data_IF_152280562512
#
_entry.id   IF_152280562512
#
_cell.length_a   1.000
_cell.length_b   1.000
_cell.length_c   1.000
_cell.angle_alpha   90.00
_cell.angle_beta   90.00
_cell.angle_gamma   90.00
#
_symmetry.space_group_name_H-M   'P 1'
#
loop_
_entity.id
_entity.type
_entity.pdbx_description
1 polymer ?
#
# COMPACT_ATOMS: atom_id res chain seq x y z
N UNK A 1 12.61 8.48 -27.73
CA UNK A 1 12.70 8.76 -25.94
C UNK A 1 11.39 7.51 -25.79
N UNK A 2 11.87 6.57 -24.71
CA UNK A 2 10.74 5.37 -24.00
C UNK A 2 9.86 6.48 -23.15
N UNK A 3 8.88 6.25 -23.48
CA UNK A 3 7.73 7.00 -22.34
C UNK A 3 7.34 5.94 -21.36
N UNK A 4 7.96 6.37 -20.17
CA UNK A 4 7.99 6.03 -18.88
C UNK A 4 7.33 5.42 -18.28
N UNK A 5 5.54 5.86 -18.43
CA UNK A 5 4.62 6.11 -18.34
C UNK A 5 4.20 4.08 -18.90
N UNK A 6 5.00 3.90 -20.09
CA UNK A 6 5.12 2.20 -20.25
C UNK A 6 5.88 1.57 -19.65
N UNK A 7 6.82 1.89 -18.47
CA UNK A 7 7.20 1.56 -18.03
C UNK A 7 6.99 0.86 -16.29
N UNK A 8 6.51 -0.20 -16.51
CA UNK A 8 6.27 -1.03 -15.17
C UNK A 8 7.23 -0.81 -14.03
N UNK A 9 6.60 -0.87 -12.82
CA UNK A 9 7.25 -0.70 -11.31
C UNK A 9 7.83 -2.00 -11.16
N UNK A 10 9.04 -2.10 -10.37
CA UNK A 10 9.92 -3.00 -10.40
C UNK A 10 10.49 -2.43 -9.21
N UNK A 11 11.44 -4.07 -8.58
CA UNK A 11 11.70 -3.80 -6.78
C UNK A 11 12.95 -2.30 -7.06
N UNK A 12 13.87 -2.83 -8.45
CA UNK A 12 15.09 -1.76 -8.42
C UNK A 12 14.59 -0.32 -9.26
N UNK A 13 13.37 0.19 -9.39
CA UNK A 13 13.03 1.61 -10.27
C UNK A 13 12.21 2.07 -8.95
N UNK A 14 11.58 1.49 -8.06
CA UNK A 14 10.87 2.59 -7.25
C UNK A 14 11.23 2.65 -5.99
N UNK A 15 10.59 3.75 -4.96
CA UNK A 15 10.35 3.88 -3.36
C UNK A 15 8.87 3.72 -3.39
N UNK A 16 8.73 3.56 -2.14
CA UNK A 16 7.46 3.37 -1.63
C UNK A 16 7.32 4.63 -0.43
N UNK A 17 6.15 5.47 -0.13
CA UNK A 17 5.89 6.76 0.69
C UNK A 17 4.54 6.48 1.48
N UNK A 18 4.68 6.02 2.38
CA UNK A 18 2.99 6.32 3.44
C UNK A 18 3.13 6.90 3.95
N UNK A 19 1.85 8.09 3.38
CA UNK A 19 1.56 8.88 4.26
C UNK A 19 -0.17 9.25 4.89
N UNK A 20 0.60 9.84 6.42
CA UNK A 20 -0.24 9.83 7.84
C UNK A 20 -1.48 8.97 7.41
N UNK A 21 -0.91 7.32 7.78
CA UNK A 21 -1.76 5.78 7.99
C UNK A 21 -2.04 6.25 8.81
N UNK A 22 -2.94 6.79 9.82
CA UNK A 22 -2.96 7.26 11.21
C UNK A 22 -4.87 7.45 11.23
N UNK A 23 -5.35 7.06 12.82
CA UNK A 23 -6.63 6.52 13.25
C UNK A 23 -7.59 7.52 13.19
N UNK A 24 -7.27 8.62 13.31
CA UNK A 24 -8.25 9.80 12.85
C UNK A 24 -8.60 10.27 11.58
N UNK A 25 -7.27 10.32 10.92
CA UNK A 25 -7.20 9.97 8.85
C UNK A 25 -8.56 9.46 8.70
N UNK A 26 -8.13 8.17 9.40
CA UNK A 26 -8.85 7.08 8.64
C UNK A 26 -10.46 7.28 8.99
N UNK A 27 -11.05 7.41 9.98
CA UNK A 27 -12.03 7.83 10.47
C UNK A 27 -12.89 8.79 9.52
N UNK A 28 -12.15 9.78 9.34
CA UNK A 28 -13.35 10.87 8.33
C UNK A 28 -13.21 10.14 6.70
N UNK A 29 -12.40 8.60 6.62
CA UNK A 29 -12.31 7.93 5.17
C UNK A 29 -14.11 7.73 5.30
N UNK A 30 -14.71 8.22 3.66
CA UNK A 30 -16.24 7.43 3.30
C UNK A 30 -15.92 7.07 1.25
N UNK A 31 -14.91 7.47 0.74
CA UNK A 31 -14.56 6.99 -0.34
C UNK A 31 -14.80 5.52 -0.34
N UNK A 32 -13.82 4.80 0.58
CA UNK A 32 -13.80 3.03 0.94
C UNK A 32 -13.84 2.67 2.03
N UNK A 33 -14.21 1.53 2.49
CA UNK A 33 -14.67 0.96 3.49
C UNK A 33 -13.12 0.60 4.22
N UNK A 34 -13.13 1.34 5.49
CA UNK A 34 -11.85 1.27 6.32
C UNK A 34 -11.43 0.27 6.89
N UNK A 35 -11.90 -0.80 7.08
CA UNK A 35 -11.65 -2.53 7.29
C UNK A 35 -10.42 -2.14 5.82
N UNK A 36 -11.15 -2.63 4.65
CA UNK A 36 -10.79 -2.96 3.14
C UNK A 36 -9.64 -1.60 3.20
N UNK A 37 -9.36 -0.62 3.44
CA UNK A 37 -8.46 0.34 3.39
C UNK A 37 -7.05 0.01 4.19
N UNK A 38 -7.77 -0.47 5.40
CA UNK A 38 -6.36 -0.80 6.03
C UNK A 38 -6.04 -2.26 5.90
N UNK A 39 -6.61 -3.29 5.30
CA UNK A 39 -6.25 -4.45 4.83
C UNK A 39 -5.07 -4.16 3.25
N UNK A 40 -5.76 -3.16 2.80
CA UNK A 40 -4.48 -3.28 1.58
C UNK A 40 -3.55 -2.03 1.93
N UNK A 41 -3.39 -1.27 2.62
CA UNK A 41 -2.44 -0.67 3.42
C UNK A 41 -1.12 -1.84 3.47
N UNK A 42 -2.08 -2.76 4.66
CA UNK A 42 -1.10 -3.68 5.15
C UNK A 42 -0.65 -4.69 4.16
N UNK A 43 -1.19 -4.87 3.11
CA UNK A 43 -1.02 -5.90 2.00
C UNK A 43 0.29 -4.93 1.41
N UNK A 44 0.04 -4.27 0.87
CA UNK A 44 0.63 -2.61 0.01
C UNK A 44 2.31 -3.10 1.17
N UNK A 45 1.96 -2.49 2.23
CA UNK A 45 3.47 -2.57 2.88
C UNK A 45 4.13 -4.38 2.98
N UNK A 46 3.75 -5.39 3.55
CA UNK A 46 4.12 -6.74 3.21
C UNK A 46 4.54 -7.20 1.81
N UNK A 47 4.42 -6.03 0.48
CA UNK A 47 4.47 -6.70 -0.74
C UNK A 47 5.49 -5.77 -0.77
N UNK A 48 5.89 -4.50 0.07
CA UNK A 48 7.02 -3.89 -0.39
C UNK A 48 8.38 -4.02 0.55
N UNK A 49 8.16 -4.87 1.72
CA UNK A 49 8.83 -5.48 2.59
C UNK A 49 9.58 -6.83 1.83
N UNK A 50 8.33 -7.33 1.14
CA UNK A 50 9.14 -8.66 0.02
C UNK A 50 10.34 -8.14 -0.79
N UNK A 51 9.67 -7.11 -1.70
CA UNK A 51 10.66 -6.52 -2.55
C UNK A 51 11.67 -5.98 -1.88
N UNK A 52 12.05 -5.35 -1.03
CA UNK A 52 13.23 -4.59 -0.32
C UNK A 52 12.78 -3.27 -0.67
N UNK A 53 11.56 -2.89 -1.24
CA UNK A 53 11.36 -1.71 -1.36
C UNK A 53 11.45 -0.42 -0.55
N UNK A 54 12.37 0.39 -1.01
CA UNK A 54 13.10 2.12 -0.32
C UNK A 54 12.10 2.71 0.36
N UNK A 55 11.39 2.84 1.76
CA UNK A 55 9.79 2.60 2.04
C UNK A 55 10.34 3.89 3.19
N UNK A 56 9.42 5.13 3.11
CA UNK A 56 9.27 6.33 3.88
C UNK A 56 7.88 5.76 4.97
N UNK A 57 7.32 6.13 5.62
CA UNK A 57 6.46 6.58 6.56
C UNK A 57 6.43 7.93 7.06
N UNK A 58 5.62 8.71 6.73
CA UNK A 58 5.32 9.88 7.43
C UNK A 58 3.75 10.12 8.52
N UNK A 59 3.99 10.75 9.17
CA UNK A 59 3.16 11.44 10.37
C UNK A 59 2.47 12.70 10.57
N UNK A 60 1.35 13.23 10.58
CA UNK A 60 0.79 15.06 10.85
C UNK A 60 0.35 14.70 12.31
N UNK A 61 0.96 15.72 12.92
CA UNK A 61 0.21 16.16 14.24
C UNK A 61 -0.30 14.83 14.81
N UNK A 62 0.95 14.08 15.64
CA UNK A 62 0.61 12.32 16.31
C UNK A 62 -0.22 12.79 17.81
N UNK A 63 0.44 13.45 18.61
CA UNK A 63 -0.02 13.99 19.99
C UNK A 63 -1.17 14.95 20.00
N UNK A 64 -1.56 15.23 18.73
CA UNK A 64 -2.79 16.76 19.39
C UNK A 64 -3.70 16.20 18.51
N UNK A 65 -3.98 15.43 16.75
CA UNK A 65 -4.85 15.28 16.28
C UNK A 65 -5.26 13.84 15.96
N UNK A 66 -4.35 13.31 14.83
CA UNK A 66 -4.10 11.93 14.22
C UNK A 66 -3.94 10.98 15.02
N UNK A 67 -3.08 11.01 16.29
CA UNK A 67 -3.11 9.56 16.68
C UNK A 67 -2.01 8.84 15.86
N UNK A 68 -1.01 8.07 16.74
CA UNK A 68 -0.39 6.69 16.47
C UNK A 68 -0.68 6.46 14.79
N UNK A 69 0.24 5.91 13.94
CA UNK A 69 -0.04 5.25 12.74
C UNK A 69 0.04 4.12 12.67
N UNK A 70 -0.81 2.96 11.75
CA UNK A 70 -1.80 1.88 11.96
C UNK A 70 -0.40 0.73 12.68
N UNK A 71 -0.63 0.02 13.85
CA UNK A 71 0.18 -0.70 14.05
C UNK A 71 0.88 -1.98 13.46
N UNK A 72 -0.17 -2.74 12.60
CA UNK A 72 0.22 -3.20 11.37
C UNK A 72 1.00 -3.07 10.78
N UNK A 73 1.01 -1.66 10.58
CA UNK A 73 1.73 -1.57 8.85
C UNK A 73 3.38 -1.02 9.88
N UNK A 74 3.36 -0.57 10.99
CA UNK A 74 4.40 -0.55 11.87
C UNK A 74 5.52 -1.59 11.89
N UNK A 75 4.32 -3.08 12.46
CA UNK A 75 5.16 -4.01 12.28
C UNK A 75 5.58 -4.70 11.30
N UNK A 76 5.51 -4.30 10.29
CA UNK A 76 5.82 -4.65 8.96
C UNK A 76 7.49 -3.98 8.75
N UNK A 77 7.53 -3.04 9.22
CA UNK A 77 8.82 -2.27 9.15
C UNK A 77 9.56 -1.97 10.58
N UNK A 78 10.26 -2.92 11.48
CA UNK A 78 10.19 -2.90 13.07
C UNK A 78 11.58 -1.62 13.25
N UNK A 79 11.68 -0.90 13.74
CA UNK A 79 12.65 0.29 14.15
C UNK A 79 12.63 1.10 13.19
N UNK A 80 12.18 1.12 12.02
CA UNK A 80 12.01 2.36 11.17
C UNK A 80 11.91 3.71 11.77
N UNK A 81 12.13 4.51 11.58
CA UNK A 81 11.72 6.07 11.75
C UNK A 81 10.89 6.60 11.17
N UNK A 82 10.08 6.80 11.63
CA UNK A 82 8.80 7.94 11.43
C UNK A 82 8.83 9.53 11.29
N UNK A 83 8.64 9.86 10.15
CA UNK A 83 8.76 11.33 9.98
C UNK A 83 7.53 11.82 10.29
N UNK A 84 7.34 12.54 11.67
CA UNK A 84 7.05 13.27 11.81
C UNK A 84 7.10 14.77 11.55
N UNK A 85 5.55 15.82 11.13
CA UNK A 85 5.45 16.91 10.46
C UNK A 85 4.00 17.91 10.82
N UNK A 86 3.87 18.65 10.76
CA UNK A 86 2.80 19.76 11.24
C UNK A 86 2.07 19.81 9.82
N UNK A 87 2.85 20.08 9.10
CA UNK A 87 1.76 20.30 7.35
C UNK A 87 1.36 19.20 6.95
N UNK A 88 0.47 19.74 6.38
CA UNK A 88 -0.52 18.38 5.48
C UNK A 88 -0.04 18.18 4.03
N UNK A 89 1.20 18.99 3.36
CA UNK A 89 2.06 18.04 2.52
C UNK A 89 3.17 17.95 2.90
N UNK A 90 3.06 16.75 2.87
CA UNK A 90 4.57 16.09 2.85
C UNK A 90 5.63 16.53 2.18
N UNK A 91 5.39 16.66 0.94
CA UNK A 91 6.71 17.88 0.61
C UNK A 91 7.80 18.57 1.12
N UNK A 92 6.27 19.42 2.25
CA UNK A 92 7.27 20.89 2.88
C UNK A 92 8.33 20.76 3.52
N UNK A 93 8.29 19.03 4.14
CA UNK A 93 9.20 18.75 5.12
C UNK A 93 10.65 18.29 4.60
N UNK A 94 11.61 18.92 4.93
CA UNK A 94 13.07 18.49 5.07
C UNK A 94 12.99 17.34 5.16
N UNK A 95 12.90 16.89 5.83
CA UNK A 95 13.43 15.03 5.98
C UNK A 95 12.51 14.30 4.64
N UNK A 96 11.76 14.19 4.61
CA UNK A 96 11.05 13.63 3.84
C UNK A 96 11.52 13.76 2.54
N UNK A 97 11.46 15.12 1.74
CA UNK A 97 13.01 15.69 0.90
C UNK A 97 14.29 14.82 0.53
N UNK A 98 14.68 15.09 1.72
CA UNK A 98 16.06 14.27 1.92
C UNK A 98 16.40 12.57 1.88
N UNK A 99 14.97 12.50 2.36
CA UNK A 99 14.89 10.93 2.65
C UNK A 99 14.11 10.23 1.13
N UNK A 100 13.81 10.78 -0.14
CA UNK A 100 13.13 10.74 -0.93
C UNK A 100 14.27 10.54 -1.86
N UNK A 101 15.14 11.63 -1.74
CA UNK A 101 16.41 11.96 -2.83
C UNK A 101 17.41 10.85 -1.95
N UNK A 102 17.57 10.53 -1.11
CA UNK A 102 18.41 9.47 -0.85
C UNK A 102 18.15 8.11 -0.98
N UNK A 103 16.98 7.61 -1.71
CA UNK A 103 16.67 6.29 -2.08
C UNK A 103 17.32 6.31 -3.35
N UNK A 104 17.35 7.60 -4.32
CA UNK A 104 17.94 7.64 -5.70
C UNK A 104 17.06 7.15 -6.84
N UNK A 105 15.38 7.11 -6.07
CA UNK A 105 14.34 6.16 -7.49
C UNK A 105 13.65 7.33 -7.21
N UNK A 106 13.35 7.73 -8.87
CA UNK A 106 12.66 8.25 -9.34
C UNK A 106 11.00 7.86 -9.39
N UNK A 107 10.35 7.24 -9.53
CA UNK A 107 9.46 6.28 -9.18
C UNK A 107 8.93 6.19 -7.88
N UNK A 108 7.84 7.18 -7.60
CA UNK A 108 7.23 6.93 -5.65
C UNK A 108 6.38 6.27 -5.75
N UNK A 109 5.50 5.04 -5.78
CA UNK A 109 4.67 4.37 -5.04
C UNK A 109 4.13 5.22 -3.90
N UNK A 110 2.77 5.81 -3.95
CA UNK A 110 2.41 6.96 -2.37
C UNK A 110 0.96 5.63 -2.12
N UNK A 111 0.86 5.57 -0.53
CA UNK A 111 -0.13 5.20 -0.21
C UNK A 111 -0.64 6.63 0.95
N UNK A 112 -1.78 7.04 1.11
CA UNK A 112 -1.82 8.15 2.11
C UNK A 112 -3.33 8.55 2.43
N UNK A 113 -3.88 9.28 3.18
CA UNK A 113 -5.12 9.97 3.40
C UNK A 113 -4.28 11.77 3.90
N UNK A 114 -5.18 12.24 3.74
CA UNK A 114 -6.25 12.52 2.53
C UNK A 114 -6.09 12.26 0.98
N UNK A 115 -7.02 11.75 0.79
CA UNK A 115 -6.18 11.65 -1.26
C UNK A 115 -6.53 13.19 -1.55
N UNK A 116 -7.57 14.29 -1.22
CA UNK A 116 -7.42 15.10 -1.97
C UNK A 116 -6.75 16.92 -0.98
N UNK A 117 -6.12 16.05 -0.14
CA UNK A 117 -5.02 17.15 0.98
C UNK A 117 -3.57 16.70 1.06
N UNK A 118 -3.13 15.37 1.69
CA UNK A 118 -2.09 14.82 1.88
C UNK A 118 -1.32 14.28 0.49
N UNK A 119 -1.65 13.45 0.13
CA UNK A 119 -1.59 12.69 -1.52
C UNK A 119 -1.95 13.57 -2.56
N UNK A 120 -2.87 14.50 -2.68
CA UNK A 120 -2.79 15.35 -3.94
C UNK A 120 -1.91 16.72 -3.99
N UNK A 121 -1.06 17.34 -2.71
CA UNK A 121 -0.36 18.70 -2.64
C UNK A 121 1.48 17.53 -2.62
N UNK A 122 1.42 16.60 -2.03
CA UNK A 122 2.41 16.01 -2.00
C UNK A 122 2.58 15.73 -3.26
N UNK A 123 1.89 14.61 -4.42
CA UNK A 123 2.32 14.12 -5.63
C UNK A 123 2.42 15.52 -6.24
N UNK A 124 1.51 16.85 -6.41
CA UNK A 124 1.80 17.89 -7.65
C UNK A 124 3.26 18.56 -6.64
N UNK A 125 3.69 19.01 -5.73
CA UNK A 125 4.96 19.14 -5.38
C UNK A 125 5.97 18.36 -5.74
N UNK A 126 5.71 17.36 -5.72
CA UNK A 126 7.29 16.21 -5.54
C UNK A 126 7.48 16.24 -7.32
N UNK A 127 6.43 16.01 -7.76
CA UNK A 127 6.78 15.95 -9.52
C UNK A 127 7.03 17.51 -10.06
N UNK A 128 6.39 18.52 -9.34
CA UNK A 128 7.18 20.21 -9.92
C UNK A 128 8.49 20.20 -9.07
N UNK A 129 8.78 19.86 -7.74
CA UNK A 129 9.98 20.12 -7.88
C UNK A 129 11.05 19.15 -7.77
N UNK A 130 10.80 17.73 -7.16
CA UNK A 130 11.63 16.50 -7.04
C UNK A 130 12.00 15.78 -8.79
N UNK A 131 11.07 16.63 -9.77
CA UNK A 131 11.12 15.53 -11.17
C UNK A 131 11.11 14.17 -10.47
N UNK A 132 9.95 13.95 -9.48
CA UNK A 132 9.44 12.21 -9.20
C UNK A 132 8.25 11.96 -10.15
N UNK A 133 7.99 10.79 -11.09
CA UNK A 133 7.23 10.20 -11.01
C UNK A 133 6.10 9.40 -9.90
N UNK A 134 4.86 9.65 -10.24
CA UNK A 134 4.51 9.13 -8.78
C UNK A 134 3.21 8.82 -9.63
N UNK A 135 2.97 7.09 -8.81
CA UNK A 135 1.90 6.19 -8.47
C UNK A 135 1.30 5.83 -7.38
N UNK A 136 -0.12 6.94 -7.41
CA UNK A 136 -0.85 6.63 -6.47
C UNK A 136 -1.75 5.56 -6.57
N UNK A 137 -1.78 4.74 -5.03
CA UNK A 137 -2.41 3.64 -4.88
C UNK A 137 -3.50 3.80 -4.38
N UNK A 138 -4.49 3.87 -5.41
CA UNK A 138 -6.33 4.57 -5.10
C UNK A 138 -6.52 3.55 -4.00
N UNK A 139 -6.72 2.40 -4.32
CA UNK A 139 -7.17 1.54 -3.18
C UNK A 139 -6.88 1.25 -1.49
N UNK A 140 -5.24 1.79 -1.75
CA UNK A 140 -4.55 2.10 -0.04
C UNK A 140 -4.27 3.07 0.07
N UNK A 141 -5.34 4.60 -0.35
CA UNK A 141 -5.50 5.65 -0.60
C UNK A 141 -7.19 6.05 0.01
N UNK A 142 -7.34 6.92 0.57
CA UNK A 142 -8.92 7.38 1.03
C UNK A 142 -9.09 8.54 0.96
N UNK A 143 -10.49 9.30 0.66
CA UNK A 143 -10.94 10.66 0.83
C UNK A 143 -12.35 10.95 1.83
N UNK A 144 -12.21 11.83 2.50
CA UNK A 144 -13.57 12.35 3.13
C UNK A 144 -14.71 12.23 2.36
N UNK A 145 -14.98 12.05 1.00
CA UNK A 145 -15.84 11.58 0.97
C UNK A 145 -15.86 10.71 -0.70
N UNK A 146 -16.40 9.89 -0.98
CA UNK A 146 -16.47 9.66 -3.12
C UNK A 146 -15.77 10.79 -3.98
N UNK A 147 -16.44 12.04 -3.71
CA UNK A 147 -16.04 12.39 -4.61
C UNK A 147 -15.14 13.84 -4.31
N UNK A 148 -14.32 14.01 -3.06
CA UNK A 148 -13.62 14.07 -2.72
C UNK A 148 -12.39 13.67 -3.08
N UNK A 149 -12.24 12.14 -2.80
CA UNK A 149 -11.08 10.97 -3.76
C UNK A 149 -11.52 11.27 -5.12
N UNK A 150 -12.66 11.28 -5.92
CA UNK A 150 -12.64 11.26 -7.11
C UNK A 150 -12.18 12.20 -7.80
N UNK A 151 -12.68 13.28 -7.34
CA UNK A 151 -11.77 14.75 -7.80
C UNK A 151 -10.53 14.65 -7.67
N UNK A 152 -9.93 14.38 -6.20
CA UNK A 152 -9.14 14.78 -6.25
C UNK A 152 -7.76 13.83 -7.42
N UNK A 153 -8.14 12.67 -7.51
CA UNK A 153 -7.67 11.65 -8.31
C UNK A 153 -7.75 12.15 -9.77
N UNK A 154 -8.52 12.72 -10.28
CA UNK A 154 -9.20 13.27 -11.95
C UNK A 154 -8.01 14.32 -11.50
N UNK A 155 -7.79 15.44 -10.63
CA UNK A 155 -6.89 16.32 -11.52
C UNK A 155 -5.43 15.76 -10.68
N UNK A 156 -5.06 15.04 -10.17
CA UNK A 156 -3.85 14.11 -9.89
C UNK A 156 -3.20 13.65 -11.18
N UNK A 157 -4.88 12.88 -12.19
CA UNK A 157 -4.01 12.29 -13.10
C UNK A 157 -4.00 13.05 -14.48
N UNK A 158 -4.73 14.55 -14.81
CA UNK A 158 -4.70 15.33 -15.08
C UNK A 158 -3.40 15.91 -15.49
N UNK A 159 -2.63 16.20 -13.78
CA UNK A 159 -0.95 17.00 -13.88
C UNK A 159 -0.07 15.44 -14.47
N UNK A 160 -0.87 14.36 -14.53
CA UNK A 160 0.13 13.44 -15.09
C UNK A 160 0.54 11.94 -13.95
N UNK A 161 0.16 12.05 -12.42
CA UNK A 161 0.19 10.92 -11.73
C UNK A 161 -0.60 9.91 -12.08
N UNK A 162 0.03 8.66 -12.03
CA UNK A 162 -0.58 7.31 -12.52
C UNK A 162 -1.33 6.36 -11.45
N UNK A 163 -2.32 6.51 -11.80
CA UNK A 163 -3.27 5.49 -10.40
C UNK A 163 -2.74 4.02 -11.10
N UNK A 164 -2.82 3.39 -9.63
CA UNK A 164 -2.54 1.97 -9.25
C UNK A 164 -3.45 1.24 -8.55
N UNK A 165 -3.38 0.04 -8.25
CA UNK A 165 -4.09 -0.90 -6.93
C UNK A 165 -3.04 -1.63 -6.56
N UNK A 166 -3.08 -1.60 -4.89
CA UNK A 166 -1.58 -2.62 -4.24
C UNK A 166 -1.86 -3.68 -4.63
N UNK A 167 -3.04 -5.04 -5.15
CA UNK A 167 -2.51 -5.90 -5.98
C UNK A 167 -1.87 -5.75 -7.00
N UNK A 168 -1.60 -4.97 -8.04
CA UNK A 168 -1.55 -4.54 -9.04
C UNK A 168 0.10 -4.44 -8.74
N UNK A 169 0.60 -3.60 -8.06
CA UNK A 169 1.66 -3.13 -7.53
C UNK A 169 2.44 -4.45 -7.09
N UNK A 170 2.00 -4.99 -6.49
CA UNK A 170 2.84 -6.54 -5.84
C UNK A 170 2.63 -7.22 -6.87
N UNK A 171 2.08 -7.45 -8.10
CA UNK A 171 2.27 -8.26 -8.99
C UNK A 171 3.28 -7.86 -10.50
N UNK A 172 3.04 -6.10 -10.32
CA UNK A 172 4.03 -5.88 -11.73
C UNK A 172 5.49 -5.90 -10.84
N UNK A 173 5.40 -5.92 -9.46
CA UNK A 173 6.50 -6.41 -8.73
C UNK A 173 7.66 -7.87 -8.80
N UNK A 174 5.96 -8.92 -8.27
CA UNK A 174 6.88 -10.20 -8.90
C UNK A 174 6.55 -10.40 -10.57
N UNK A 175 5.81 -9.65 -11.01
CA UNK A 175 6.50 -10.12 -12.40
C UNK A 175 6.30 -11.10 -13.20
N UNK A 176 6.87 -12.22 -12.63
CA UNK A 176 7.02 -13.17 -13.31
C UNK A 176 6.68 -14.93 -12.11
N UNK A 177 6.31 -15.81 -12.12
CA UNK A 177 5.80 -16.89 -11.47
C UNK A 177 6.74 -17.63 -11.18
N UNK A 178 7.23 -17.52 -12.46
CA UNK A 178 9.42 -18.41 -12.18
C UNK A 178 10.15 -17.69 -11.40
N UNK A 179 9.67 -16.40 -10.62
CA UNK A 179 10.74 -15.61 -9.52
C UNK A 179 10.29 -17.06 -8.26
N UNK A 180 11.27 -18.02 -7.78
CA UNK A 180 10.52 -18.66 -7.13
C UNK A 180 11.16 -18.60 -5.35
N UNK A 181 11.90 -17.22 -5.47
CA UNK A 181 12.66 -16.34 -4.52
C UNK A 181 11.81 -15.90 -3.83
N UNK A 182 10.82 -14.95 -4.20
CA UNK A 182 9.63 -14.16 -3.46
C UNK A 182 8.06 -15.29 -3.80
N UNK A 183 8.02 -16.15 -4.52
CA UNK A 183 7.18 -16.42 -4.85
C UNK A 183 5.88 -17.04 -3.55
N UNK A 184 6.65 -17.95 -2.34
CA UNK A 184 6.01 -18.60 -1.48
C UNK A 184 5.07 -16.74 -0.65
N UNK A 185 6.76 -16.32 0.24
CA UNK A 185 6.07 -14.71 0.20
C UNK A 185 4.54 -13.65 -0.35
N UNK A 186 4.85 -13.88 -1.82
CA UNK A 186 3.47 -13.07 -2.38
C UNK A 186 2.54 -14.39 -2.60
N UNK A 187 2.49 -15.76 -2.21
CA UNK A 187 1.05 -16.10 -2.22
C UNK A 187 0.91 -16.02 -0.73
N UNK A 188 1.54 -15.78 0.72
CA UNK A 188 1.08 -15.89 1.85
C UNK A 188 0.44 -14.56 1.71
N UNK A 189 1.35 -13.02 1.16
CA UNK A 189 0.39 -11.77 1.05
C UNK A 189 -0.89 -11.83 0.46
N UNK A 190 -0.86 -12.66 -0.60
CA UNK A 190 -2.00 -12.87 -1.62
C UNK A 190 -3.48 -13.85 -0.37
N UNK A 191 -2.76 -14.71 -0.12
CA UNK A 191 -4.14 -15.72 0.41
C UNK A 191 -4.26 -14.92 1.73
N UNK A 192 -3.47 -13.58 2.28
CA UNK A 192 -4.24 -12.85 3.90
C UNK A 192 -4.78 -11.99 3.18
N UNK A 193 -4.68 -11.19 1.92
CA UNK A 193 -4.89 -9.59 1.98
C UNK A 193 -5.56 -9.30 0.48
N UNK A 194 -5.62 -10.61 0.12
CA UNK A 194 -6.61 -10.47 -1.50
C UNK A 194 -7.97 -10.91 -1.48
N UNK A 195 -8.31 -11.17 -0.34
CA UNK A 195 -10.12 -11.74 -0.44
C UNK A 195 -10.33 -12.91 -1.09
N UNK A 196 -11.10 -12.15 -1.84
CA UNK A 196 -11.95 -13.52 -2.74
C UNK A 196 -10.45 -14.64 -4.10
N UNK A 197 -9.67 -13.57 -4.35
CA UNK A 197 -8.42 -14.53 -4.73
C UNK A 197 -7.73 -14.91 -3.50
N UNK A 198 -7.44 -14.88 -2.65
CA UNK A 198 -7.02 -15.77 -1.56
C UNK A 198 -7.55 -16.73 -1.22
N UNK A 199 -8.79 -16.68 -1.06
CA UNK A 199 -9.80 -17.52 -1.08
C UNK A 199 -9.66 -18.77 -1.87
N UNK A 200 -9.29 -18.65 -3.31
CA UNK A 200 -9.52 -19.87 -4.55
C UNK A 200 -7.92 -19.85 -4.66
N UNK A 201 -7.00 -19.47 -4.01
CA UNK A 201 -5.70 -19.87 -3.42
C UNK A 201 -5.62 -20.99 -2.55
N UNK A 202 -6.53 -20.27 -1.62
CA UNK A 202 -6.30 -21.61 -0.20
C UNK A 202 -7.33 -22.99 -0.81
N UNK A 203 -8.28 -22.60 -1.18
CA UNK A 203 -8.70 -23.68 -2.21
C UNK A 203 -7.95 -24.83 -3.12
N UNK A 204 -7.42 -23.66 -3.81
CA UNK A 204 -6.76 -24.96 -4.77
C UNK A 204 -5.73 -25.55 -4.27
N UNK A 205 -4.72 -24.84 -3.58
CA UNK A 205 -3.92 -25.74 -2.91
C UNK A 205 -4.14 -27.02 -2.16
N UNK A 206 -5.62 -27.20 -1.46
CA UNK A 206 -5.93 -28.15 -0.27
C UNK A 206 -6.56 -28.66 -1.41
N UNK A 207 -7.83 -28.30 -1.86
CA UNK A 207 -8.76 -29.63 -2.68
C UNK A 207 -8.19 -29.63 -4.08
N UNK A 208 -7.51 -29.45 -4.43
CA UNK A 208 -6.78 -29.75 -5.70
C UNK A 208 -5.18 -30.39 -5.69
N UNK A 209 -4.43 -29.54 -5.00
CA UNK A 209 -3.33 -30.25 -5.09
C UNK A 209 -3.09 -30.81 -3.92
N UNK A 210 -4.06 -31.08 -2.82
CA UNK A 210 -3.64 -31.98 -1.57
C UNK A 210 -2.53 -31.21 -0.97
N UNK A 211 -2.44 -30.28 -0.59
CA UNK A 211 -1.22 -29.84 0.25
C UNK A 211 -2.00 -29.48 1.34
N UNK A 212 -1.52 -29.73 2.64
CA UNK A 212 -1.86 -29.13 3.93
C UNK A 212 -2.58 -27.79 4.18
N UNK A 213 -3.81 -27.17 4.77
CA UNK A 213 -4.44 -26.15 5.32
C UNK A 213 -3.43 -25.18 5.53
N UNK A 214 -2.94 -23.88 5.56
CA UNK A 214 -2.21 -22.92 5.92
C UNK A 214 -2.65 -22.50 8.02
N UNK A 215 -3.64 -23.00 8.04
CA UNK A 215 -4.04 -23.21 9.76
C UNK A 215 -2.94 -23.46 10.45
N UNK A 216 -2.52 -22.87 11.52
CA UNK A 216 -1.40 -22.98 12.42
C UNK A 216 -1.81 -23.86 13.96
N UNK A 217 -3.48 -24.01 14.14
CA UNK A 217 -4.07 -24.57 14.80
C UNK A 217 -5.06 -25.64 14.83
N UNK A 218 -4.60 -26.80 15.83
CA UNK A 218 -5.01 -27.73 15.26
C UNK A 218 -7.07 -28.07 14.96
N UNK A 219 -7.47 -28.55 14.45
CA UNK A 219 -8.67 -28.54 14.80
C UNK A 219 -9.12 -29.85 14.05
N UNK A 220 -10.73 -30.41 15.43
CA UNK A 220 -11.31 -31.71 14.35
C UNK A 220 -12.02 -31.75 13.53
N UNK A 221 -12.72 -32.00 12.42
CA UNK A 221 -13.92 -32.02 12.16
C UNK A 221 -14.56 -33.48 12.06
N UNK A 222 -15.75 -33.38 12.88
CA UNK A 222 -16.53 -34.62 13.31
C UNK A 222 -17.03 -35.08 12.36
N UNK A 223 -17.41 -36.17 11.98
CA UNK A 223 -18.34 -36.86 11.07
C UNK A 223 -19.60 -36.36 11.72
N UNK A 224 -20.69 -36.40 10.14
CA UNK A 224 -21.51 -36.20 9.75
C UNK A 224 -22.35 -37.19 10.43
N UNK A 225 -23.87 -36.83 11.51
CA UNK A 225 -24.43 -37.81 12.11
C UNK A 225 -25.78 -37.15 11.75
N UNK A 226 -26.34 -38.63 10.69
CA UNK A 226 -27.87 -37.71 10.79
C UNK A 226 -29.03 -37.33 11.68
N UNK A 227 -29.55 -36.35 11.92
CA UNK A 227 -31.07 -36.47 12.98
C UNK A 227 -31.92 -37.16 12.68
N UNK A 228 -32.07 -37.96 13.58
CA UNK A 228 -33.36 -39.09 13.88
C UNK A 228 -34.83 -37.78 13.80
#
# INVERSE_FOLDING_TARGET
>A
MSNSKLEVLTPDNCQMIFIDQQPQMAFGVQSIDRQVLKNNVVGLAKAASVFNIPTIITTVETQSFSGNTFPELLDVFPGKDILERTSMNSWDDQKVRDALKANGKKKVVVSGLWTEVCNNTFALCAMLEGDYEIYMVADASGGTSKEAHDFAMQRMIQAGVIPVTWQQVLLEWQRDWAHKETYNAVMDIVREHSGAYGMGVDYAYTMVHGAQSRQKSEHNTLAPVPAR
#
